data_IF_569622411992
#
_entry.id   IF_569622411992
#
_cell.length_a   1.000
_cell.length_b   1.000
_cell.length_c   1.000
_cell.angle_alpha   90.00
_cell.angle_beta   90.00
_cell.angle_gamma   90.00
#
_symmetry.space_group_name_H-M   'P 1'
#
loop_
_entity.id
_entity.type
_entity.pdbx_description
1 polymer ?
#
# COMPACT_ATOMS: atom_id res chain seq x y z
N UNK A 1 -40.73 4.25 -12.46
CA UNK A 1 -40.97 2.29 -12.15
C UNK A 1 -40.32 1.83 -10.91
N UNK A 2 -40.93 1.07 -10.11
CA UNK A 2 -40.21 0.98 -8.91
C UNK A 2 -40.05 -0.46 -9.00
N UNK A 3 -40.89 -1.04 -10.18
CA UNK A 3 -40.21 -2.25 -10.21
C UNK A 3 -39.95 -2.86 -11.84
N UNK A 4 -39.40 -3.79 -11.97
CA UNK A 4 -39.25 -4.03 -13.70
C UNK A 4 -40.45 -5.08 -14.36
N UNK A 5 -40.48 -4.40 -15.26
CA UNK A 5 -42.25 -4.82 -15.53
C UNK A 5 -41.56 -6.00 -17.06
N UNK A 6 -42.12 -6.77 -17.58
CA UNK A 6 -42.43 -7.43 -18.64
C UNK A 6 -42.41 -6.94 -19.78
N UNK A 7 -42.78 -5.98 -20.60
CA UNK A 7 -43.28 -4.72 -21.45
C UNK A 7 -42.05 -4.37 -21.46
N UNK A 8 -41.52 -3.53 -20.59
CA UNK A 8 -40.36 -3.13 -20.35
C UNK A 8 -39.04 -3.86 -20.74
N UNK A 9 -38.84 -5.25 -19.71
CA UNK A 9 -37.81 -5.99 -20.07
C UNK A 9 -37.95 -6.20 -21.61
N UNK A 10 -38.79 -6.58 -22.59
CA UNK A 10 -39.02 -7.10 -24.11
C UNK A 10 -38.43 -6.29 -24.83
N UNK A 11 -39.07 -4.86 -24.04
CA UNK A 11 -38.87 -3.45 -25.01
C UNK A 11 -37.11 -3.28 -25.27
N UNK A 12 -36.51 -3.34 -23.70
CA UNK A 12 -34.45 -3.94 -23.69
C UNK A 12 -33.84 -4.46 -24.40
N UNK A 13 -34.90 -5.56 -24.68
CA UNK A 13 -34.37 -6.85 -25.56
C UNK A 13 -34.46 -6.91 -26.76
N UNK A 14 -35.60 -6.35 -27.49
CA UNK A 14 -36.13 -5.70 -28.31
C UNK A 14 -34.92 -4.59 -29.25
N UNK A 15 -34.44 -3.08 -28.59
CA UNK A 15 -33.82 -2.69 -28.32
C UNK A 15 -32.03 -3.15 -28.63
N UNK A 16 -32.03 -4.29 -27.67
CA UNK A 16 -30.44 -4.61 -27.91
C UNK A 16 -30.40 -5.58 -28.87
N UNK A 17 -31.16 -6.52 -29.64
CA UNK A 17 -31.50 -7.11 -30.59
C UNK A 17 -31.23 -6.19 -32.22
N UNK A 18 -31.94 -4.88 -31.87
CA UNK A 18 -31.38 -3.98 -33.23
C UNK A 18 -30.03 -3.29 -33.06
N UNK A 19 -29.13 -4.03 -32.45
CA UNK A 19 -27.93 -2.80 -32.38
C UNK A 19 -26.88 -4.09 -32.38
N UNK A 20 -26.32 -3.66 -33.69
CA UNK A 20 -25.51 -4.87 -34.61
C UNK A 20 -24.25 -4.74 -33.66
N UNK A 21 -24.16 -3.98 -33.38
CA UNK A 21 -22.25 -3.43 -32.35
C UNK A 21 -22.26 -4.25 -31.20
N UNK A 22 -23.77 -4.32 -30.28
CA UNK A 22 -23.95 -4.87 -29.36
C UNK A 22 -23.68 -6.29 -29.54
N UNK A 23 -24.86 -6.86 -30.89
CA UNK A 23 -24.37 -8.69 -31.39
C UNK A 23 -22.97 -8.26 -31.25
N UNK A 24 -21.87 -7.95 -32.07
CA UNK A 24 -21.05 -8.07 -32.50
C UNK A 24 -19.87 -8.28 -30.88
N UNK A 25 -20.10 -6.89 -30.00
CA UNK A 25 -19.73 -6.88 -28.93
C UNK A 25 -19.69 -8.52 -28.19
N UNK A 26 -20.95 -8.54 -27.96
CA UNK A 26 -21.77 -10.22 -27.43
C UNK A 26 -20.45 -11.49 -27.34
N UNK A 27 -20.33 -11.29 -29.07
CA UNK A 27 -19.56 -12.56 -29.45
C UNK A 27 -18.15 -12.74 -28.81
N UNK A 28 -17.76 -11.00 -28.90
CA UNK A 28 -16.68 -11.24 -28.55
C UNK A 28 -16.24 -11.22 -26.93
N UNK A 29 -16.58 -10.86 -26.37
CA UNK A 29 -16.84 -10.50 -24.44
C UNK A 29 -17.07 -12.16 -24.11
N UNK A 30 -18.54 -12.49 -24.79
CA UNK A 30 -18.63 -13.74 -23.99
C UNK A 30 -17.60 -15.02 -24.49
N UNK A 31 -16.61 -14.34 -25.04
CA UNK A 31 -15.66 -15.89 -25.47
C UNK A 31 -14.38 -15.38 -24.97
N UNK A 32 -14.60 -14.31 -24.66
CA UNK A 32 -12.29 -13.34 -24.18
C UNK A 32 -12.62 -13.06 -22.82
N UNK A 33 -13.90 -12.86 -22.65
CA UNK A 33 -14.18 -11.39 -21.48
C UNK A 33 -14.33 -9.78 -21.49
N UNK A 34 -14.57 -9.37 -21.20
CA UNK A 34 -14.67 -7.82 -21.49
C UNK A 34 -13.25 -6.58 -21.18
N UNK A 35 -12.29 -7.16 -20.55
CA UNK A 35 -11.16 -6.80 -20.73
C UNK A 35 -10.23 -6.53 -22.02
N UNK A 36 -10.14 -7.85 -22.69
CA UNK A 36 -9.26 -8.71 -23.82
C UNK A 36 -10.21 -7.92 -24.91
N UNK A 37 -11.19 -7.70 -24.94
CA UNK A 37 -12.39 -7.29 -26.42
C UNK A 37 -12.34 -6.17 -26.34
N UNK A 38 -12.08 -5.30 -24.89
CA UNK A 38 -11.73 -4.16 -25.29
C UNK A 38 -10.51 -3.10 -25.12
N UNK A 39 -9.53 -3.89 -25.12
CA UNK A 39 -8.26 -3.48 -25.29
C UNK A 39 -7.93 -2.64 -26.11
N UNK A 40 -7.12 -1.14 -26.21
CA UNK A 40 -6.47 -0.77 -26.85
C UNK A 40 -5.47 -0.52 -27.73
N UNK A 41 -4.91 -0.67 -28.93
CA UNK A 41 -3.72 -1.35 -29.73
C UNK A 41 -2.70 0.49 -29.23
N UNK A 42 -3.86 1.41 -29.36
CA UNK A 42 -3.44 3.02 -28.69
C UNK A 42 -2.97 3.37 -27.38
N UNK A 43 -2.94 2.93 -26.64
CA UNK A 43 -2.49 2.51 -25.03
C UNK A 43 -1.32 1.91 -25.04
N UNK A 44 -1.26 0.74 -26.27
CA UNK A 44 0.16 0.10 -25.77
C UNK A 44 1.54 1.24 -26.40
N UNK A 45 1.16 1.60 -27.54
CA UNK A 45 1.96 2.67 -28.60
C UNK A 45 2.56 3.74 -27.42
N UNK A 46 0.93 4.31 -27.02
CA UNK A 46 1.50 5.74 -25.71
C UNK A 46 2.25 5.35 -24.77
N UNK A 47 2.18 3.97 -24.49
CA UNK A 47 2.86 4.01 -22.82
C UNK A 47 3.75 3.06 -22.92
N UNK A 48 4.77 2.85 -24.43
CA UNK A 48 6.26 2.37 -24.06
C UNK A 48 7.14 2.57 -23.03
N UNK A 49 7.80 1.57 -22.71
CA UNK A 49 8.70 1.77 -21.40
C UNK A 49 10.06 2.59 -21.42
N UNK A 50 9.79 3.73 -22.27
CA UNK A 50 11.13 4.41 -21.97
C UNK A 50 10.75 5.53 -21.35
N UNK A 51 12.13 6.30 -20.96
CA UNK A 51 11.89 7.35 -19.87
C UNK A 51 13.18 8.25 -19.92
N UNK A 52 12.93 9.67 -19.82
CA UNK A 52 13.61 10.35 -19.84
C UNK A 52 14.84 10.43 -18.62
N UNK A 53 14.05 10.03 -17.41
CA UNK A 53 14.95 9.80 -16.07
C UNK A 53 14.50 8.59 -15.86
N UNK A 54 15.53 7.74 -15.44
CA UNK A 54 15.41 6.33 -15.08
C UNK A 54 16.71 6.20 -13.69
N UNK A 55 15.89 5.64 -12.79
CA UNK A 55 17.17 5.48 -11.78
C UNK A 55 17.69 4.24 -11.76
N UNK A 56 16.65 3.04 -12.15
CA UNK A 56 17.13 1.88 -11.39
C UNK A 56 16.37 0.64 -12.62
N UNK A 57 17.21 -0.40 -12.73
CA UNK A 57 16.83 -1.81 -13.75
C UNK A 57 17.21 -2.71 -12.94
N UNK A 58 17.04 -2.62 -11.29
CA UNK A 58 17.40 -3.59 -10.28
C UNK A 58 16.27 -4.77 -10.48
N UNK A 59 16.85 -5.82 -10.61
CA UNK A 59 15.52 -7.14 -10.21
C UNK A 59 14.44 -6.69 -9.62
N UNK A 60 13.09 -6.96 -9.79
CA UNK A 60 12.06 -6.53 -8.77
C UNK A 60 11.83 -7.74 -8.13
N UNK A 61 11.11 -7.09 -6.78
CA UNK A 61 10.99 -8.43 -5.65
C UNK A 61 8.91 -8.78 -6.11
N UNK A 62 9.11 -10.01 -5.15
CA UNK A 62 7.86 -10.59 -5.20
C UNK A 62 6.88 -10.83 -3.88
N UNK A 63 5.89 -10.36 -3.60
CA UNK A 63 5.12 -10.61 -2.30
C UNK A 63 4.23 -11.81 -2.49
N UNK A 64 4.08 -12.14 -3.56
CA UNK A 64 2.64 -13.31 -3.63
C UNK A 64 1.67 -13.32 -3.32
N UNK A 65 1.03 -14.00 -3.06
CA UNK A 65 -0.37 -14.35 -1.82
C UNK A 65 0.16 -13.47 -0.73
N UNK A 66 -0.19 -12.47 -0.75
CA UNK A 66 -0.16 -11.22 0.68
C UNK A 66 -0.18 -10.12 0.71
N UNK A 67 -0.88 -9.14 1.56
CA UNK A 67 -1.09 -8.02 0.61
C UNK A 67 0.04 -6.94 1.91
N UNK A 68 1.54 -7.66 1.24
CA UNK A 68 2.59 -6.55 1.97
C UNK A 68 2.92 -5.37 1.28
N UNK A 69 2.73 -5.14 -0.07
CA UNK A 69 2.84 -4.37 -0.92
C UNK A 69 3.98 -2.81 -0.08
N UNK A 70 2.91 -2.30 0.52
CA UNK A 70 3.40 -1.42 1.40
C UNK A 70 4.60 -1.65 1.80
N UNK A 71 5.31 -2.35 2.48
CA UNK A 71 6.77 -2.92 3.04
C UNK A 71 7.34 -3.34 1.38
N UNK A 72 7.20 -4.23 1.07
CA UNK A 72 8.18 -4.10 -0.28
C UNK A 72 8.23 -2.72 -0.83
N UNK A 73 7.45 -2.16 -1.35
CA UNK A 73 7.18 -0.48 -1.73
C UNK A 73 8.68 0.25 -0.31
N UNK A 74 8.40 0.44 0.38
CA UNK A 74 9.70 0.87 1.29
C UNK A 74 10.86 -0.08 1.40
N UNK A 75 10.90 -1.26 0.95
CA UNK A 75 12.30 -1.78 1.59
C UNK A 75 12.78 -1.77 0.33
N UNK A 76 12.04 -1.77 -0.97
CA UNK A 76 12.42 -1.07 -2.38
C UNK A 76 13.48 -0.31 -2.59
N UNK A 77 12.74 1.22 -2.03
CA UNK A 77 13.01 2.75 -1.96
C UNK A 77 14.70 2.43 -1.21
N UNK A 78 14.53 1.76 0.13
CA UNK A 78 16.40 1.55 0.63
C UNK A 78 17.09 0.49 -0.06
N UNK A 79 17.08 -0.48 -0.71
CA UNK A 79 17.81 -1.38 -1.30
C UNK A 79 18.02 -0.71 -2.42
N UNK A 80 17.79 0.05 -3.06
CA UNK A 80 18.45 0.73 -4.37
C UNK A 80 19.70 1.88 -4.20
N UNK A 81 19.45 2.20 -3.07
CA UNK A 81 20.49 3.32 -2.42
C UNK A 81 21.35 2.20 -1.95
N UNK A 82 21.48 0.87 -0.89
CA UNK A 82 22.11 0.09 -0.68
C UNK A 82 23.01 -0.62 -1.81
N UNK A 83 22.21 -0.89 -2.61
CA UNK A 83 22.86 -1.57 -4.31
C UNK A 83 23.67 -0.65 -4.61
N UNK A 84 23.69 0.49 -4.52
CA UNK A 84 24.76 1.45 -5.63
C UNK A 84 26.25 1.40 -4.30
N UNK A 85 25.25 1.93 -3.01
CA UNK A 85 27.04 2.45 -2.03
C UNK A 85 27.34 1.46 -1.60
N UNK A 86 27.43 0.05 -1.69
CA UNK A 86 28.17 -0.75 -1.43
C UNK A 86 28.34 -2.00 -2.89
N UNK A 87 27.89 -1.73 -3.94
CA UNK A 87 28.44 -2.31 -5.12
C UNK A 87 27.60 -3.72 -5.21
N UNK A 88 25.98 -3.79 -4.41
CA UNK A 88 25.86 -5.17 -4.47
C UNK A 88 25.58 -5.29 -5.74
N UNK A 89 25.68 -7.13 -6.39
CA UNK A 89 25.01 -7.29 -7.95
C UNK A 89 23.08 -7.39 -7.77
N UNK A 90 22.72 -8.17 -6.44
CA UNK A 90 21.61 -7.80 -6.22
C UNK A 90 21.25 -7.90 -4.56
N UNK A 91 20.16 -7.60 -4.34
CA UNK A 91 20.26 -7.44 -2.96
C UNK A 91 18.62 -7.10 -2.17
N UNK A 92 18.15 -7.69 -1.10
CA UNK A 92 16.91 -7.23 -0.76
C UNK A 92 17.23 -7.39 0.83
N UNK A 93 16.27 -6.88 1.58
CA UNK A 93 15.76 -6.61 3.03
C UNK A 93 14.75 -7.87 2.86
N UNK A 94 14.28 -8.03 4.23
CA UNK A 94 13.52 -9.67 5.16
C UNK A 94 12.43 -8.40 5.43
N UNK A 95 11.65 -8.95 4.11
CA UNK A 95 10.07 -8.24 3.95
C UNK A 95 9.09 -9.13 5.03
N UNK A 96 9.90 -10.51 5.17
CA UNK A 96 8.70 -11.43 6.21
C UNK A 96 9.35 -10.76 7.44
N UNK A 97 10.45 -10.58 8.01
CA UNK A 97 10.79 -9.52 9.39
C UNK A 97 10.14 -8.64 9.70
N UNK A 98 9.57 -7.97 8.61
CA UNK A 98 8.87 -6.25 9.03
C UNK A 98 7.57 -6.99 9.23
N UNK A 99 7.17 -8.32 8.25
CA UNK A 99 5.52 -8.55 8.57
C UNK A 99 5.79 -9.07 9.58
N UNK A 100 6.43 -10.19 10.33
CA UNK A 100 6.10 -10.50 11.83
C UNK A 100 6.39 -9.56 12.55
N UNK A 101 6.51 -8.45 12.90
CA UNK A 101 6.59 -6.97 13.85
C UNK A 101 5.25 -6.77 13.48
N UNK A 102 5.09 -6.29 12.30
CA UNK A 102 3.39 -5.55 12.09
C UNK A 102 2.64 -6.39 12.48
N UNK A 103 2.51 -7.65 12.39
CA UNK A 103 1.74 -8.96 13.12
C UNK A 103 1.51 -8.68 14.39
N UNK A 104 2.17 -8.97 14.99
CA UNK A 104 2.55 -8.50 16.22
C UNK A 104 2.11 -7.56 16.94
N UNK A 105 2.50 -6.36 16.56
CA UNK A 105 2.28 -4.66 16.42
C UNK A 105 0.90 -4.72 16.61
N UNK A 106 0.10 -4.93 15.39
CA UNK A 106 -1.02 -5.16 15.15
C UNK A 106 -2.38 -5.54 16.25
N UNK A 107 -1.58 -6.74 16.30
CA UNK A 107 -2.81 -7.62 17.22
C UNK A 107 -2.39 -6.93 18.48
N UNK A 108 -1.53 -5.97 19.46
CA UNK A 108 -1.32 -5.26 20.50
C UNK A 108 -2.63 -4.04 20.16
N UNK A 109 -1.81 -3.60 19.58
CA UNK A 109 -2.80 -1.96 19.07
C UNK A 109 -4.24 -2.54 18.95
N UNK A 110 -4.87 -3.39 18.24
CA UNK A 110 -6.29 -3.82 18.43
C UNK A 110 -6.77 -4.40 19.51
N UNK A 111 -5.71 -4.86 20.88
CA UNK A 111 -6.67 -5.15 21.86
C UNK A 111 -6.77 -3.70 22.95
N UNK A 112 -5.64 -3.22 22.54
CA UNK A 112 -5.87 -1.67 23.05
C UNK A 112 -6.94 -0.70 22.86
N UNK A 113 -7.07 -0.32 21.43
CA UNK A 113 -8.30 -0.13 20.63
C UNK A 113 -9.92 -0.99 21.43
N UNK A 114 -9.75 -2.14 21.49
CA UNK A 114 -11.34 -3.48 22.43
C UNK A 114 -10.81 -2.28 23.76
N UNK A 115 -9.71 -2.18 24.46
CA UNK A 115 -9.72 -2.02 25.74
C UNK A 115 -10.61 -0.59 25.79
N UNK A 116 -9.47 0.05 25.11
CA UNK A 116 -10.28 2.17 24.86
C UNK A 116 -11.58 2.20 24.26
N UNK A 117 -11.91 1.18 24.06
CA UNK A 117 -13.36 1.07 23.49
C UNK A 117 -14.84 -0.11 24.14
N UNK A 118 -14.23 -0.26 25.51
CA UNK A 118 -15.10 -1.38 26.29
C UNK A 118 -16.04 -0.89 26.84
N UNK A 119 -16.25 0.50 27.10
CA UNK A 119 -17.72 1.74 27.49
C UNK A 119 -18.79 1.56 26.24
N UNK A 120 -17.88 1.31 24.77
CA UNK A 120 -19.15 1.12 23.81
C UNK A 120 -20.09 0.31 23.26
N UNK A 121 -21.37 0.07 23.33
CA UNK A 121 -21.69 -0.87 22.40
C UNK A 121 -21.45 -1.95 21.48
N UNK A 122 -21.17 -3.00 21.95
CA UNK A 122 -20.69 -3.95 20.46
C UNK A 122 -20.70 -3.80 19.46
N UNK A 123 -22.33 -3.41 19.08
CA UNK A 123 -23.03 -3.03 17.47
C UNK A 123 -22.64 -1.51 16.91
N UNK A 124 -21.89 -0.86 17.87
CA UNK A 124 -21.46 0.77 17.92
C UNK A 124 -20.50 0.54 16.25
N UNK A 125 -20.57 1.58 15.82
CA UNK A 125 -19.70 1.53 14.14
C UNK A 125 -18.51 1.13 14.61
N UNK A 126 -17.87 2.19 15.85
CA UNK A 126 -16.37 1.75 15.93
C UNK A 126 -16.23 0.28 16.41
N UNK A 127 -16.73 -0.44 17.02
CA UNK A 127 -16.10 -1.62 18.01
C UNK A 127 -16.62 -2.71 16.73
N UNK A 128 -17.83 -2.76 15.74
CA UNK A 128 -18.20 -3.12 14.65
C UNK A 128 -16.90 -3.30 13.69
N UNK A 129 -16.59 -2.17 13.20
CA UNK A 129 -15.17 -1.39 12.26
C UNK A 129 -14.06 -2.26 12.75
N UNK A 130 -13.56 -2.23 14.08
CA UNK A 130 -12.78 -2.94 14.74
C UNK A 130 -12.86 -4.79 14.69
N UNK A 131 -13.91 -5.19 14.61
CA UNK A 131 -14.18 -6.41 15.05
C UNK A 131 -14.31 -7.27 13.16
N UNK A 132 -14.29 -6.72 12.28
CA UNK A 132 -14.68 -6.59 11.12
C UNK A 132 -13.43 -6.76 10.55
N UNK A 133 -12.02 -6.30 10.89
CA UNK A 133 -10.95 -6.44 10.85
C UNK A 133 -9.65 -6.27 11.43
N UNK A 134 -9.70 -7.07 12.17
CA UNK A 134 -9.29 -7.10 13.54
C UNK A 134 -7.95 -6.78 13.26
N UNK A 135 -7.06 -7.39 12.02
CA UNK A 135 -5.74 -6.99 11.44
C UNK A 135 -5.62 -7.20 10.11
N UNK A 136 -5.38 -6.80 9.16
CA UNK A 136 -4.95 -7.39 7.97
C UNK A 136 -3.41 -7.21 7.24
N UNK A 137 -3.09 -7.62 6.37
CA UNK A 137 -1.69 -7.75 5.86
C UNK A 137 -0.92 -5.93 5.55
N UNK A 138 -2.06 -5.18 4.92
CA UNK A 138 -1.67 -4.06 4.55
C UNK A 138 -1.22 -2.75 5.89
N UNK A 139 -0.93 -1.69 5.27
CA UNK A 139 -0.18 -0.62 5.79
C UNK A 139 -0.13 0.64 5.27
N UNK A 140 0.71 1.61 5.99
CA UNK A 140 0.58 2.53 5.62
C UNK A 140 2.25 3.05 5.88
N UNK A 141 2.72 4.32 5.62
CA UNK A 141 4.06 5.04 5.45
C UNK A 141 4.44 4.72 6.97
N UNK A 142 3.73 5.84 7.75
CA UNK A 142 4.29 6.25 8.91
C UNK A 142 4.36 4.50 10.25
N UNK A 143 3.13 3.62 9.96
CA UNK A 143 3.13 2.40 10.60
C UNK A 143 4.70 1.38 9.97
N UNK A 144 5.64 1.54 9.05
CA UNK A 144 6.25 0.73 7.96
C UNK A 144 7.91 1.24 9.15
N UNK A 145 7.92 2.90 9.16
CA UNK A 145 8.68 3.63 9.80
C UNK A 145 8.59 3.33 11.36
N UNK A 146 7.62 3.10 11.98
CA UNK A 146 7.54 2.75 13.35
C UNK A 146 8.01 1.27 13.86
N UNK A 147 8.05 0.20 12.42
CA UNK A 147 8.53 -0.69 12.90
C UNK A 147 10.02 -0.57 12.55
N UNK A 148 10.62 0.32 11.79
CA UNK A 148 12.45 0.08 11.40
C UNK A 148 12.77 0.84 12.15
N UNK A 149 11.94 1.74 13.10
CA UNK A 149 12.63 2.43 14.80
C UNK A 149 12.95 1.40 15.32
N UNK A 150 11.69 0.60 15.76
CA UNK A 150 11.74 -0.02 16.70
C UNK A 150 12.37 -1.39 16.67
N UNK A 151 12.48 -1.70 15.42
CA UNK A 151 12.54 -3.29 15.31
C UNK A 151 13.80 -3.39 14.22
N UNK A 152 14.28 -2.35 13.71
CA UNK A 152 15.53 -2.54 12.32
C UNK A 152 14.87 -3.08 11.27
N UNK A 153 16.10 -3.86 10.51
CA UNK A 153 15.41 -3.94 9.25
C UNK A 153 16.84 -5.52 9.11
N UNK A 154 16.88 -6.91 8.52
CA UNK A 154 17.48 -7.84 8.27
C UNK A 154 17.78 -7.75 6.66
N UNK A 155 18.46 -8.27 6.48
CA UNK A 155 19.09 -9.02 4.79
C UNK A 155 18.00 -10.14 5.05
N UNK A 156 17.08 -10.30 3.57
CA UNK A 156 16.91 -11.19 3.27
C UNK A 156 16.87 -12.87 3.70
N UNK A 157 18.31 -13.00 3.54
CA UNK A 157 19.24 -14.44 3.75
C UNK A 157 19.04 -14.54 4.90
N UNK A 158 18.43 -13.60 5.84
CA UNK A 158 18.98 -13.75 6.95
C UNK A 158 17.76 -14.31 8.06
N UNK A 159 16.76 -13.66 7.40
CA UNK A 159 15.40 -13.87 7.55
C UNK A 159 14.37 -14.28 6.47
N UNK A 160 14.45 -15.45 5.73
CA UNK A 160 13.80 -15.62 5.05
C UNK A 160 12.03 -16.19 4.32
N UNK A 161 11.47 -15.75 3.22
CA UNK A 161 10.17 -16.03 3.41
C UNK A 161 9.71 -17.49 4.01
N UNK A 162 8.47 -17.77 4.47
CA UNK A 162 7.78 -19.18 4.94
C UNK A 162 6.78 -19.10 3.75
N UNK A 163 5.99 -20.09 4.20
CA UNK A 163 5.06 -20.72 3.18
C UNK A 163 3.98 -19.21 3.72
N UNK A 164 3.80 -19.00 5.16
CA UNK A 164 2.40 -18.04 5.14
C UNK A 164 3.10 -16.86 5.56
N UNK A 165 3.89 -16.24 4.77
CA UNK A 165 4.93 -14.85 4.79
C UNK A 165 4.57 -14.74 3.07
N UNK A 166 4.38 -15.86 2.31
CA UNK A 166 4.10 -15.44 0.91
C UNK A 166 2.72 -16.07 0.57
N UNK A 167 2.25 -16.68 1.42
CA UNK A 167 0.10 -17.07 1.52
C UNK A 167 -0.08 -16.85 2.62
N UNK A 168 -0.45 -15.23 3.03
CA UNK A 168 -0.73 -14.94 4.34
C UNK A 168 -2.36 -15.78 4.73
N UNK A 169 -3.09 -15.98 3.96
CA UNK A 169 -4.45 -16.16 3.94
C UNK A 169 -4.71 -16.80 5.50
N UNK A 170 -4.10 -17.98 5.55
CA UNK A 170 -4.51 -18.64 6.72
C UNK A 170 -4.29 -18.36 7.66
N UNK A 171 -2.87 -17.63 7.93
CA UNK A 171 -2.30 -16.91 9.15
C UNK A 171 -3.04 -15.85 9.33
N UNK A 172 -4.08 -15.30 8.77
CA UNK A 172 -4.87 -14.17 8.85
C UNK A 172 -6.28 -14.37 9.26
N UNK A 173 -6.46 -15.73 8.89
CA UNK A 173 -7.41 -16.18 9.58
C UNK A 173 -8.07 -16.99 11.00
N UNK A 174 -6.60 -17.61 11.38
CA UNK A 174 -6.34 -17.99 12.64
C UNK A 174 -6.14 -16.95 13.77
N UNK A 175 -5.28 -16.05 13.31
CA UNK A 175 -4.85 -14.51 14.24
C UNK A 175 -6.29 -13.81 14.03
N UNK A 176 -6.90 -13.72 13.15
CA UNK A 176 -8.54 -12.87 13.28
C UNK A 176 -9.38 -13.66 14.21
N UNK A 177 -9.16 -14.90 14.54
CA UNK A 177 -10.15 -15.65 15.28
C UNK A 177 -9.60 -15.61 16.76
N UNK A 178 -8.36 -15.69 17.01
CA UNK A 178 -7.75 -15.35 18.11
C UNK A 178 -8.06 -13.94 18.61
N UNK A 179 -7.77 -13.05 18.32
CA UNK A 179 -8.19 -11.60 17.75
C UNK A 179 -9.50 -11.59 18.65
N UNK A 180 -10.62 -11.91 17.93
CA UNK A 180 -12.34 -12.18 18.29
C UNK A 180 -12.50 -12.69 19.58
N UNK A 181 -11.81 -13.83 19.92
CA UNK A 181 -12.12 -14.38 21.25
C UNK A 181 -11.46 -13.65 22.23
N UNK A 182 -10.03 -12.72 21.67
CA UNK A 182 -9.53 -12.19 22.80
C UNK A 182 -10.19 -10.85 23.64
N UNK A 183 -10.24 -10.17 22.54
CA UNK A 183 -11.70 -9.43 22.41
C UNK A 183 -12.93 -9.48 23.19
N UNK A 184 -13.49 -10.36 23.08
CA UNK A 184 -14.84 -10.69 24.00
C UNK A 184 -14.17 -11.20 25.38
N UNK A 185 -13.29 -11.83 25.77
CA UNK A 185 -12.16 -11.84 26.89
C UNK A 185 -12.01 -10.64 27.84
N UNK A 186 -11.15 -9.66 27.03
CA UNK A 186 -10.57 -8.16 27.49
C UNK A 186 -12.17 -7.83 27.71
N UNK A 187 -13.03 -7.49 26.67
CA UNK A 187 -14.46 -6.84 27.48
C UNK A 187 -15.18 -7.58 28.64
N UNK A 188 -15.78 -8.61 28.60
CA UNK A 188 -15.83 -9.50 29.61
C UNK A 188 -15.74 -9.49 31.19
N UNK A 189 -14.13 -8.70 31.14
CA UNK A 189 -13.01 -8.61 32.02
C UNK A 189 -13.48 -7.35 32.51
N UNK A 190 -13.84 -6.71 31.90
CA UNK A 190 -13.93 -5.24 32.28
C UNK A 190 -15.48 -4.74 32.35
N UNK A 191 -16.55 -6.10 31.84
CA UNK A 191 -18.17 -5.93 31.98
C UNK A 191 -17.66 -6.35 33.87
N UNK A 192 -17.12 -7.77 34.28
CA UNK A 192 -17.19 -7.48 35.38
C UNK A 192 -16.55 -6.62 36.22
N UNK A 193 -16.27 -6.04 36.00
CA UNK A 193 -15.12 -5.11 36.77
C UNK A 193 -13.92 -5.04 37.60
N UNK A 194 -13.04 -6.01 36.51
CA UNK A 194 -11.61 -6.60 36.56
C UNK A 194 -11.03 -4.55 36.88
N UNK A 195 -9.74 -4.62 37.40
CA UNK A 195 -9.25 -3.14 37.26
C UNK A 195 -8.25 -4.02 36.21
N UNK A 196 -7.26 -2.47 35.84
CA UNK A 196 -6.41 -1.92 34.66
C UNK A 196 -5.15 -3.37 34.87
N UNK A 197 -4.81 -3.42 36.30
CA UNK A 197 -3.46 -4.34 36.84
C UNK A 197 -4.16 -6.06 35.88
N UNK A 198 -5.61 -6.45 36.49
CA UNK A 198 -5.76 -7.14 35.88
C UNK A 198 -5.99 -7.57 34.51
N UNK A 199 -6.80 -6.59 34.09
CA UNK A 199 -6.79 -6.04 32.36
C UNK A 199 -5.36 -6.91 31.78
N UNK A 200 -4.74 -5.72 32.15
CA UNK A 200 -3.05 -5.96 31.70
C UNK A 200 -2.10 -6.93 31.95
N UNK A 201 -2.59 -7.65 32.80
CA UNK A 201 -1.67 -9.05 32.98
C UNK A 201 -2.95 -10.05 31.93
N UNK A 202 -3.65 -10.24 32.03
CA UNK A 202 -4.46 -10.88 31.04
C UNK A 202 -3.93 -10.41 29.42
N UNK A 203 -3.98 -9.39 28.99
CA UNK A 203 -3.05 -8.93 27.91
C UNK A 203 -2.14 -9.75 27.29
N UNK A 204 -1.01 -9.27 28.85
CA UNK A 204 0.13 -10.39 28.51
C UNK A 204 -0.30 -11.56 28.10
N UNK A 205 -0.35 -12.40 28.64
CA UNK A 205 -0.93 -13.61 28.29
C UNK A 205 -1.81 -13.98 27.08
N UNK A 206 -2.20 -13.17 26.49
CA UNK A 206 -3.23 -13.67 25.07
C UNK A 206 -1.86 -12.94 24.11
N UNK A 207 -1.16 -12.16 24.17
CA UNK A 207 0.80 -11.50 23.64
C UNK A 207 0.85 -12.69 23.44
N UNK A 208 1.33 -13.20 24.37
CA UNK A 208 1.95 -14.41 24.41
C UNK A 208 1.87 -15.63 23.61
N UNK A 209 0.74 -15.50 23.68
CA UNK A 209 -0.03 -16.65 22.72
C UNK A 209 -0.32 -16.26 20.98
N UNK A 210 -0.57 -15.08 21.23
CA UNK A 210 -0.31 -14.58 19.66
C UNK A 210 1.22 -14.57 19.16
N UNK A 211 2.45 -14.58 19.95
CA UNK A 211 3.88 -14.24 19.82
C UNK A 211 4.60 -15.33 18.93
N UNK A 212 3.77 -17.00 20.31
CA UNK A 212 3.63 -18.20 19.72
C UNK A 212 3.23 -18.79 18.26
N UNK A 213 2.09 -18.05 18.57
CA UNK A 213 1.38 -18.72 16.96
C UNK A 213 2.35 -18.01 15.52
N UNK A 214 2.81 -16.60 15.93
CA UNK A 214 3.16 -15.87 14.90
C UNK A 214 4.63 -16.45 14.27
N UNK A 215 5.25 -16.84 15.47
CA UNK A 215 6.75 -17.39 15.24
C UNK A 215 6.34 -18.84 14.67
N UNK A 216 5.59 -19.63 15.12
CA UNK A 216 5.14 -21.02 14.30
C UNK A 216 5.00 -20.51 13.00
N UNK A 217 4.65 -20.04 12.93
CA UNK A 217 4.33 -19.47 11.08
C UNK A 217 5.07 -18.58 10.08
N UNK A 218 5.95 -18.05 10.79
CA UNK A 218 7.09 -17.26 10.07
C UNK A 218 8.31 -17.76 10.62
N UNK A 219 8.58 -18.34 11.66
CA UNK A 219 9.80 -18.58 12.24
C UNK A 219 10.05 -17.42 13.75
N UNK A 220 11.18 -17.79 14.66
CA UNK A 220 11.35 -16.96 15.58
C UNK A 220 12.69 -15.74 14.79
N UNK A 221 12.17 -14.15 15.24
CA UNK A 221 13.11 -12.80 14.32
C UNK A 221 13.97 -12.99 14.90
N UNK A 222 15.22 -13.13 14.15
CA UNK A 222 16.76 -12.85 14.85
C UNK A 222 16.86 -11.59 15.49
N UNK A 223 17.97 -12.10 16.65
CA UNK A 223 18.38 -10.95 17.61
C UNK A 223 19.71 -10.58 17.34
N UNK A 224 20.34 -11.92 16.46
CA UNK A 224 21.89 -11.08 15.89
C UNK A 224 21.94 -11.72 15.06
N UNK A 225 23.03 -11.36 14.45
CA UNK A 225 23.29 -12.07 12.97
C UNK A 225 24.72 -11.79 12.30
N UNK A 226 25.37 -12.46 11.07
CA UNK A 226 26.46 -11.96 10.30
C UNK A 226 26.10 -11.81 8.98
N UNK A 227 26.43 -10.70 8.66
CA UNK A 227 26.43 -10.26 7.19
C UNK A 227 27.61 -10.52 6.32
N UNK A 228 27.27 -11.33 5.10
CA UNK A 228 28.24 -11.52 4.10
C UNK A 228 27.93 -11.20 3.02
N UNK A 229 28.82 -10.77 2.28
CA UNK A 229 27.99 -10.85 0.80
C UNK A 229 29.72 -10.23 0.10
N UNK A 230 29.22 -10.16 -1.66
CA UNK A 230 30.03 -9.97 -2.18
C UNK A 230 30.16 -8.57 -3.47
N UNK A 231 30.80 -8.08 -3.84
CA UNK A 231 30.44 -6.48 -4.39
C UNK A 231 30.96 -7.19 -5.64
N UNK A 232 30.57 -6.01 -6.88
CA UNK A 232 30.78 -6.07 -8.25
C UNK A 232 32.56 -6.71 -8.23
N UNK A 233 33.26 -5.92 -7.30
CA UNK A 233 34.46 -6.23 -8.11
C UNK A 233 34.95 -7.91 -7.63
N UNK A 234 34.06 -8.86 -6.72
CA UNK A 234 34.14 -9.89 -6.15
C UNK A 234 34.98 -9.69 -4.78
N UNK A 235 34.94 -8.92 -4.14
CA UNK A 235 35.37 -8.53 -2.97
C UNK A 235 34.75 -9.41 -1.82
N UNK A 236 35.19 -9.97 -0.84
CA UNK A 236 34.23 -11.01 -0.04
C UNK A 236 34.44 -9.43 1.32
N UNK A 237 33.25 -9.20 1.62
CA UNK A 237 33.07 -8.45 3.21
C UNK A 237 32.14 -9.37 4.14
N UNK A 238 32.69 -9.68 5.50
CA UNK A 238 31.66 -9.52 6.64
C UNK A 238 31.68 -9.22 7.51
N UNK A 239 30.32 -8.96 8.70
CA UNK A 239 30.56 -8.72 9.54
C UNK A 239 30.00 -9.22 10.28
N UNK A 240 30.20 -9.56 11.78
CA UNK A 240 29.77 -10.44 12.58
C UNK A 240 28.89 -9.82 13.97
N UNK A 241 27.82 -10.16 14.52
CA UNK A 241 27.33 -9.59 15.86
C UNK A 241 26.70 -8.45 15.54
N UNK A 242 25.72 -8.35 14.31
CA UNK A 242 25.30 -6.94 14.01
C UNK A 242 23.60 -7.88 14.29
N UNK A 243 23.17 -6.66 15.22
CA UNK A 243 21.26 -6.88 15.49
C UNK A 243 20.43 -6.10 14.68
N UNK A 244 19.44 -6.48 14.21
CA UNK A 244 18.61 -5.98 12.98
C UNK A 244 18.54 -4.21 13.33
N UNK A 245 18.72 -3.57 14.17
CA UNK A 245 19.10 -1.96 14.41
C UNK A 245 20.10 -1.58 14.12
N UNK A 246 21.63 -2.40 14.39
CA UNK A 246 22.68 -1.89 14.55
C UNK A 246 23.02 -2.10 12.45
N UNK A 247 22.11 -2.88 11.78
CA UNK A 247 22.41 -3.29 10.55
C UNK A 247 21.49 -2.35 10.21
N UNK A 248 20.14 -1.50 10.55
CA UNK A 248 19.79 -0.79 9.95
C UNK A 248 20.47 0.58 10.19
N UNK A 249 20.80 0.98 11.22
CA UNK A 249 21.99 2.61 11.37
C UNK A 249 22.96 2.12 10.17
N UNK A 250 23.47 0.91 10.32
CA UNK A 250 25.08 1.14 9.31
C UNK A 250 24.97 1.34 7.96
N UNK A 251 23.63 0.29 7.27
CA UNK A 251 23.41 -0.23 6.01
C UNK A 251 22.46 0.81 4.99
N UNK A 252 21.41 1.00 6.09
CA UNK A 252 20.37 1.63 5.36
C UNK A 252 20.65 3.15 5.74
N UNK A 253 20.95 3.36 6.63
CA UNK A 253 21.21 4.72 7.10
C UNK A 253 20.60 6.39 6.35
N UNK A 254 18.87 6.05 6.79
CA UNK A 254 18.32 6.88 6.59
C UNK A 254 17.15 7.33 7.98
N UNK A 255 17.08 8.34 7.74
CA UNK A 255 16.11 9.20 8.80
C UNK A 255 14.91 9.49 7.78
N UNK A 256 13.87 8.07 8.76
CA UNK A 256 12.84 8.67 8.14
C UNK A 256 11.68 9.54 8.61
N UNK A 257 12.64 10.46 9.85
CA UNK A 257 11.60 11.41 10.19
C UNK A 257 11.86 12.56 9.05
N UNK A 258 13.03 12.23 8.33
CA UNK A 258 12.72 13.53 6.90
C UNK A 258 11.61 13.35 5.93
N UNK A 259 11.03 12.34 6.10
CA UNK A 259 9.95 11.70 4.69
C UNK A 259 8.73 12.21 5.65
N UNK A 260 7.93 12.40 4.90
CA UNK A 260 6.45 12.96 4.68
C UNK A 260 5.86 12.31 4.00
N UNK A 261 4.53 11.86 4.21
CA UNK A 261 3.13 11.26 3.59
C UNK A 261 2.87 12.37 2.84
N UNK A 262 2.54 12.36 1.81
CA UNK A 262 1.51 13.52 0.83
C UNK A 262 0.85 12.91 0.06
N UNK A 263 -0.62 13.32 0.27
CA UNK A 263 -2.10 12.74 -0.34
C UNK A 263 -2.17 13.78 -1.42
N UNK A 264 -3.46 13.10 -2.35
CA UNK A 264 -4.26 14.10 -3.17
C UNK A 264 -5.85 13.22 -2.88
N UNK A 265 -6.20 13.93 -1.66
CA UNK A 265 -8.00 13.90 -1.87
C UNK A 265 -8.91 14.91 -1.69
N UNK A 266 -9.04 14.78 -3.65
CA UNK A 266 -9.93 16.30 -3.67
C UNK A 266 -11.55 16.74 -2.57
N UNK A 267 -11.66 15.71 -1.95
CA UNK A 267 -12.99 15.88 -1.21
C UNK A 267 -13.24 16.61 -0.34
N UNK A 268 -14.36 17.30 -0.60
CA UNK A 268 -14.93 18.64 0.46
C UNK A 268 -14.53 18.73 1.85
N UNK A 269 -14.66 17.33 2.43
CA UNK A 269 -14.01 17.32 3.65
C UNK A 269 -12.15 17.30 4.03
N UNK A 270 -11.82 17.31 3.15
CA UNK A 270 -10.24 17.34 2.94
C UNK A 270 -9.43 18.65 1.86
N UNK A 271 -9.59 19.75 3.05
CA UNK A 271 -9.11 20.91 1.86
C UNK A 271 -7.86 20.80 1.92
N UNK A 272 -7.01 21.76 0.71
CA UNK A 272 -5.25 21.59 0.32
C UNK A 272 -4.52 22.09 1.42
N UNK A 273 -3.68 21.89 2.07
CA UNK A 273 -2.51 23.01 2.83
C UNK A 273 -3.19 22.32 4.07
N UNK A 274 -3.39 21.57 4.78
CA UNK A 274 -3.84 21.09 5.47
C UNK A 274 -3.22 19.52 5.52
N UNK A 275 -2.90 19.43 7.22
CA UNK A 275 -2.85 18.25 7.73
C UNK A 275 -3.67 16.93 8.12
N UNK A 276 -3.78 15.34 8.29
CA UNK A 276 -4.64 14.98 8.36
C UNK A 276 -4.27 13.29 8.94
N UNK A 277 -4.59 12.94 9.77
CA UNK A 277 -4.40 11.81 10.58
C UNK A 277 -6.45 10.80 10.51
N UNK A 278 -5.63 9.57 10.91
CA UNK A 278 -7.45 8.99 10.87
C UNK A 278 -7.49 8.08 11.91
N UNK A 279 -8.81 7.99 12.92
CA UNK A 279 -8.70 7.74 13.65
C UNK A 279 -8.43 6.05 14.09
N UNK A 280 -8.23 5.37 14.97
CA UNK A 280 -7.66 3.98 14.86
C UNK A 280 -6.65 3.39 14.09
N UNK A 281 -6.56 4.06 12.93
CA UNK A 281 -5.50 3.68 12.43
C UNK A 281 -3.82 3.80 12.99
N UNK A 282 -3.34 2.35 12.76
CA UNK A 282 -2.08 2.10 13.95
C UNK A 282 -1.40 1.05 13.55
N UNK A 283 -0.13 0.75 14.25
CA UNK A 283 0.31 -0.30 14.64
C UNK A 283 1.22 -0.40 15.64
N UNK A 284 2.03 0.68 16.28
CA UNK A 284 3.18 0.46 16.82
C UNK A 284 2.23 1.45 17.94
N UNK A 285 1.78 0.96 19.17
CA UNK A 285 1.20 1.79 20.33
C UNK A 285 2.49 2.78 21.01
N UNK A 286 2.11 4.24 20.81
CA UNK A 286 3.10 4.67 21.76
C UNK A 286 4.05 5.52 20.51
N UNK A 287 3.82 5.06 18.79
CA UNK A 287 4.55 4.98 18.19
C UNK A 287 3.86 6.38 17.38
N UNK A 288 4.58 7.29 16.40
CA UNK A 288 4.17 8.00 15.70
C UNK A 288 2.57 8.04 15.21
N UNK A 289 2.19 8.50 15.27
CA UNK A 289 0.76 8.89 14.24
C UNK A 289 1.08 8.47 12.57
N UNK A 290 -0.07 8.19 11.96
CA UNK A 290 0.06 8.46 10.47
C UNK A 290 -0.72 9.96 10.68
N UNK A 291 0.24 10.31 9.52
CA UNK A 291 -0.06 11.58 9.11
C UNK A 291 0.46 12.08 7.73
N UNK A 292 -0.88 12.86 7.29
CA UNK A 292 -0.36 13.38 5.56
C UNK A 292 -0.78 14.83 5.50
N UNK A 293 -0.19 15.16 4.76
CA UNK A 293 -0.57 16.78 4.23
C UNK A 293 -0.99 16.62 2.70
N UNK A 294 -2.08 17.45 2.16
CA UNK A 294 -3.07 17.16 1.38
C UNK A 294 -2.68 18.37 0.57
N UNK A 295 -2.49 17.73 -1.07
CA UNK A 295 -1.93 18.85 -1.76
C UNK A 295 -2.56 18.56 -3.42
N UNK A 296 -2.53 19.66 -4.21
CA UNK A 296 -3.12 19.97 -5.82
C UNK A 296 -2.34 18.82 -5.86
N UNK A 297 -2.77 17.90 -6.87
CA UNK A 297 -2.01 16.93 -7.77
C UNK A 297 -1.13 17.42 -8.53
N UNK A 298 -1.08 18.46 -9.17
CA UNK A 298 0.30 19.11 -9.87
C UNK A 298 1.36 18.76 -8.71
N UNK A 299 0.96 19.48 -7.66
CA UNK A 299 2.07 19.81 -6.89
C UNK A 299 2.54 18.39 -6.12
N UNK A 300 1.70 17.29 -6.00
CA UNK A 300 1.95 16.03 -5.90
C UNK A 300 3.07 15.34 -6.71
N UNK A 301 2.90 15.38 -7.96
CA UNK A 301 3.69 15.42 -8.95
C UNK A 301 5.02 15.82 -8.95
N UNK A 302 5.07 17.48 -9.17
CA UNK A 302 6.39 17.95 -8.59
C UNK A 302 7.25 17.24 -7.92
N UNK A 303 6.54 16.78 -6.55
CA UNK A 303 7.30 16.83 -5.40
C UNK A 303 8.23 15.57 -6.12
N UNK A 304 7.16 14.50 -6.68
CA UNK A 304 7.46 13.16 -6.92
C UNK A 304 8.70 13.32 -7.84
N UNK A 305 8.74 14.18 -8.98
CA UNK A 305 9.62 14.35 -10.06
C UNK A 305 10.57 14.86 -9.45
N UNK A 306 10.85 16.38 -8.38
CA UNK A 306 11.73 16.88 -7.92
C UNK A 306 12.43 15.62 -6.92
N UNK A 307 12.03 14.74 -6.36
CA UNK A 307 12.94 13.92 -5.78
C UNK A 307 13.56 12.94 -6.48
N UNK A 308 12.40 12.23 -8.03
CA UNK A 308 13.44 11.61 -8.41
C UNK A 308 14.62 12.09 -9.30
N UNK A 309 14.73 13.48 -9.48
CA UNK A 309 15.76 14.14 -10.34
C UNK A 309 17.12 14.80 -9.13
N UNK A 310 16.27 14.42 -7.80
CA UNK A 310 17.58 13.96 -6.68
C UNK A 310 18.46 12.81 -6.58
N UNK A 311 17.66 11.83 -7.58
CA UNK A 311 18.35 10.33 -7.42
C UNK A 311 17.79 9.15 -5.92
N UNK A 312 16.60 10.10 -6.01
CA UNK A 312 16.01 9.39 -5.24
C UNK A 312 14.12 8.85 -5.54
N UNK A 313 13.96 7.41 -5.49
CA UNK A 313 12.95 6.78 -5.64
C UNK A 313 12.20 7.32 -4.87
N UNK A 314 10.67 7.25 -5.25
CA UNK A 314 9.57 7.48 -4.27
C UNK A 314 8.32 6.46 -4.24
N UNK A 315 8.05 6.00 -3.35
CA UNK A 315 7.17 5.29 -2.57
C UNK A 315 6.12 5.76 -3.51
N UNK A 316 4.88 5.18 -3.63
CA UNK A 316 3.63 5.80 -3.74
C UNK A 316 2.25 5.02 -3.73
N UNK A 317 1.34 5.48 -3.29
CA UNK A 317 0.05 4.53 -3.07
C UNK A 317 -1.07 5.19 -3.69
N UNK A 318 -1.75 3.86 -4.62
CA UNK A 318 -2.74 3.99 -5.68
C UNK A 318 -4.03 3.13 -5.48
N UNK A 319 -4.89 2.98 -6.40
CA UNK A 319 -5.81 2.01 -7.10
C UNK A 319 -5.19 1.43 -8.10
N UNK A 320 -4.58 0.53 -7.87
CA UNK A 320 -3.91 -0.40 -9.31
C UNK A 320 -4.75 -1.10 -10.10
N UNK A 321 -5.90 -1.28 -9.60
CA UNK A 321 -6.70 -2.61 -9.90
C UNK A 321 -7.76 -1.37 -11.32
N UNK A 322 -7.83 -0.13 -11.15
CA UNK A 322 -8.37 0.43 -12.06
C UNK A 322 -7.59 1.15 -13.12
N UNK A 323 -8.11 0.98 -14.22
CA UNK A 323 -8.35 1.07 -15.95
C UNK A 323 -6.32 0.44 -16.10
N UNK A 324 -6.50 -1.26 -15.34
CA UNK A 324 -5.09 -1.95 -15.41
C UNK A 324 -5.20 -2.57 -16.46
N UNK A 325 -3.76 -3.54 -17.07
CA UNK A 325 -3.48 -4.21 -17.91
C UNK A 325 -2.28 -4.98 -17.09
N UNK A 326 -2.52 -5.64 -15.96
CA UNK A 326 -1.50 -6.49 -15.38
C UNK A 326 -0.50 -7.19 -16.35
N UNK A 327 -0.76 -7.50 -17.21
CA UNK A 327 -0.10 -8.81 -18.16
C UNK A 327 1.02 -7.66 -18.82
N UNK A 328 0.40 -6.60 -19.57
CA UNK A 328 1.29 -5.95 -20.13
C UNK A 328 2.17 -4.38 -18.81
N UNK A 329 1.62 -4.71 -18.24
CA UNK A 329 2.14 -3.27 -16.89
C UNK A 329 1.69 -1.96 -17.37
N UNK A 330 0.81 -1.62 -17.64
CA UNK A 330 -0.18 -0.57 -18.03
C UNK A 330 -1.08 -0.35 -17.17
N UNK A 331 -0.80 1.29 -16.72
CA UNK A 331 -1.16 1.70 -16.13
C UNK A 331 -1.72 2.91 -16.90
N UNK A 332 -3.15 3.08 -17.10
CA UNK A 332 -3.58 4.06 -18.25
C UNK A 332 -5.54 4.39 -18.50
N UNK A 333 -5.51 5.42 -18.55
CA UNK A 333 -7.56 5.96 -18.24
C UNK A 333 -7.77 5.41 -20.04
N UNK A 334 -6.98 4.87 -20.93
CA UNK A 334 -7.25 4.84 -22.41
C UNK A 334 -6.73 3.14 -22.66
N UNK A 335 -6.73 2.14 -21.49
CA UNK A 335 -6.50 1.15 -21.84
C UNK A 335 -7.68 0.22 -22.30
N UNK A 336 -8.84 0.76 -22.15
CA UNK A 336 -10.16 -0.13 -22.40
C UNK A 336 -10.75 1.01 -22.86
N UNK A 337 -11.89 0.38 -23.97
CA UNK A 337 -12.81 1.81 -24.48
C UNK A 337 -14.25 1.02 -24.31
N UNK A 338 -14.89 1.56 -23.01
CA UNK A 338 -15.69 1.33 -23.12
C UNK A 338 -17.25 1.92 -23.49
N UNK A 339 -16.66 3.54 -23.67
CA UNK A 339 -17.80 4.18 -24.64
C UNK A 339 -17.56 3.20 -25.96
N UNK A 340 -16.90 3.26 -27.14
CA UNK A 340 -16.94 2.60 -28.25
C UNK A 340 -17.18 1.62 -27.99
N UNK A 341 -17.20 0.63 -27.15
CA UNK A 341 -17.73 -0.77 -27.13
C UNK A 341 -19.02 -1.34 -26.58
N UNK A 342 -19.19 -0.33 -25.57
CA UNK A 342 -20.44 -0.66 -24.72
C UNK A 342 -21.18 0.43 -24.75
N UNK A 343 -20.91 1.30 -24.94
CA UNK A 343 -22.07 2.89 -24.89
C UNK A 343 -21.83 2.95 -22.98
N UNK A 344 -20.76 2.56 -22.62
CA UNK A 344 -20.63 3.01 -21.42
C UNK A 344 -19.38 4.03 -21.49
N UNK A 345 -19.88 5.44 -20.56
CA UNK A 345 -18.76 6.54 -19.81
C UNK A 345 -19.41 6.34 -18.71
N UNK A 346 -17.70 6.11 -17.91
CA UNK A 346 -17.72 6.28 -16.43
C UNK A 346 -16.81 7.67 -15.86
N UNK A 347 -17.92 8.64 -15.75
CA UNK A 347 -17.51 9.82 -15.71
C UNK A 347 -17.63 10.23 -14.57
N UNK A 348 -17.81 9.52 -13.35
CA UNK A 348 -17.02 10.32 -12.04
C UNK A 348 -15.93 10.61 -11.48
N UNK A 349 -15.62 12.05 -11.05
CA UNK A 349 -14.13 12.27 -10.74
C UNK A 349 -13.83 11.68 -9.43
N UNK A 350 -12.51 12.12 -9.56
CA UNK A 350 -11.70 11.26 -8.30
C UNK A 350 -12.52 11.45 -6.85
N UNK A 351 -13.02 13.09 -6.29
CA UNK A 351 -13.17 12.92 -5.32
C UNK A 351 -14.94 12.50 -5.16
N UNK A 352 -15.89 11.99 -6.10
CA UNK A 352 -16.64 11.34 -5.87
C UNK A 352 -16.48 9.83 -6.09
N UNK A 353 -15.09 9.60 -6.69
CA UNK A 353 -14.72 7.74 -6.59
C UNK A 353 -14.34 7.41 -5.21
N UNK A 354 -14.36 8.65 -4.67
CA UNK A 354 -13.44 8.75 -3.05
C UNK A 354 -14.61 8.68 -2.27
N UNK A 355 -15.53 9.43 -2.52
CA UNK A 355 -16.69 9.67 -1.22
C UNK A 355 -17.75 8.63 -1.56
N UNK A 356 -18.04 8.13 -2.91
CA UNK A 356 -19.34 6.64 -2.65
C UNK A 356 -18.80 5.57 -2.90
N UNK A 357 -17.03 5.30 -2.43
CA UNK A 357 -16.56 4.14 -2.01
C UNK A 357 -16.66 3.11 -3.50
N UNK A 358 -16.02 3.90 -4.61
CA UNK A 358 -15.61 3.24 -5.88
C UNK A 358 -14.13 3.00 -6.07
N UNK A 359 -13.40 4.03 -5.50
CA UNK A 359 -12.02 4.10 -5.61
C UNK A 359 -11.34 4.03 -3.90
N UNK A 360 -10.60 3.87 -3.94
CA UNK A 360 -9.37 4.22 -2.62
C UNK A 360 -7.76 3.94 -2.75
N UNK A 361 -7.05 4.22 -1.97
CA UNK A 361 -5.66 3.37 -2.23
C UNK A 361 -5.23 1.77 -1.72
N UNK A 362 -5.27 0.91 -2.70
CA UNK A 362 -5.43 -0.57 -3.00
C UNK A 362 -4.38 -1.01 -2.67
N UNK A 363 -2.87 -0.83 -3.20
CA UNK A 363 -2.04 -0.94 -3.48
C UNK A 363 -0.48 0.12 -3.80
N UNK A 364 0.64 -0.02 -3.19
CA UNK A 364 1.87 0.44 -2.93
C UNK A 364 2.91 0.07 -3.32
N UNK A 365 3.61 0.94 -4.29
CA UNK A 365 4.75 0.40 -5.13
C UNK A 365 4.94 1.87 -5.07
N UNK A 366 6.68 2.03 -6.46
CA UNK A 366 8.02 2.65 -6.44
C UNK A 366 7.73 3.52 -7.67
N UNK A 367 7.71 4.75 -7.91
CA UNK A 367 8.33 5.60 -9.08
C UNK A 367 9.86 5.45 -8.84
N UNK A 368 10.47 5.09 -9.89
CA UNK A 368 11.82 5.17 -10.44
C UNK A 368 11.69 5.65 -11.49
N UNK A 369 11.48 6.29 -12.26
CA UNK A 369 11.47 7.28 -13.40
C UNK A 369 9.99 7.61 -14.22
N UNK A 370 10.65 8.94 -14.98
CA UNK A 370 9.38 9.67 -15.62
C UNK A 370 10.05 10.19 -16.86
N UNK A 371 9.04 9.96 -17.90
CA UNK A 371 8.54 10.26 -18.88
C UNK A 371 8.45 11.97 -18.81
N UNK A 372 9.75 13.07 -19.10
CA UNK A 372 9.18 14.57 -19.70
C UNK A 372 9.46 14.89 -20.91
N UNK A 373 8.26 15.53 -21.25
CA UNK A 373 8.42 16.26 -22.25
C UNK A 373 9.27 17.47 -22.66
N UNK A 374 9.86 18.50 -23.40
CA UNK A 374 10.77 19.42 -23.60
C UNK A 374 10.28 20.80 -22.52
N UNK A 375 9.02 20.62 -22.18
CA UNK A 375 8.48 21.96 -20.74
C UNK A 375 8.76 21.02 -19.53
N UNK A 376 8.83 19.78 -19.48
CA UNK A 376 9.32 19.49 -18.33
C UNK A 376 7.80 18.60 -17.58
N UNK A 377 7.01 18.34 -18.45
CA UNK A 377 6.05 18.14 -17.85
C UNK A 377 5.53 16.74 -17.63
N UNK A 378 5.38 15.59 -17.12
CA UNK A 378 5.56 14.47 -17.12
C UNK A 378 4.51 13.82 -18.10
N UNK A 379 4.88 13.02 -18.65
CA UNK A 379 4.14 12.08 -19.47
C UNK A 379 3.80 10.80 -19.42
N UNK A 380 4.80 10.43 -19.03
CA UNK A 380 4.40 8.74 -18.38
C UNK A 380 5.66 7.92 -17.37
N UNK A 381 5.42 7.58 -16.50
CA UNK A 381 5.78 6.92 -15.33
C UNK A 381 6.37 5.60 -14.90
N UNK A 382 7.90 5.25 -14.59
CA UNK A 382 8.07 4.00 -14.21
C UNK A 382 8.08 3.39 -13.25
N UNK A 383 7.32 2.46 -12.70
CA UNK A 383 6.92 2.18 -11.82
C UNK A 383 7.60 0.57 -11.30
N UNK A 384 7.82 0.63 -10.28
CA UNK A 384 8.79 -0.61 -9.91
C UNK A 384 7.60 -1.08 -9.29
N UNK A 385 7.20 -2.52 -9.37
CA UNK A 385 6.06 -2.98 -8.50
C UNK A 385 6.69 -4.77 -7.80
N UNK A 386 5.78 -5.28 -6.74
CA UNK A 386 6.04 -6.73 -6.45
C UNK A 386 5.66 -7.61 -6.22
N UNK A 387 5.15 -7.93 -7.83
CA UNK A 387 4.59 -9.11 -8.29
C UNK A 387 5.70 -10.26 -9.48
N UNK A 388 6.58 -9.94 -8.61
CA UNK A 388 7.70 -10.39 -10.03
C UNK A 388 7.68 -10.34 -11.28
N UNK A 389 9.11 -10.97 -12.14
CA UNK A 389 9.67 -10.77 -13.10
C UNK A 389 8.36 -10.61 -14.38
N UNK A 390 7.38 -11.40 -14.38
CA UNK A 390 6.50 -12.49 -15.37
C UNK A 390 5.47 -11.50 -15.53
N UNK A 391 5.38 -10.21 -15.14
CA UNK A 391 3.90 -9.49 -15.47
C UNK A 391 4.54 -7.68 -15.71
N UNK A 392 4.51 -7.28 -16.68
CA UNK A 392 4.40 -6.01 -17.55
C UNK A 392 6.18 -5.95 -17.89
N UNK A 393 7.23 -5.22 -18.12
CA UNK A 393 8.18 -5.09 -18.46
C UNK A 393 9.38 -5.51 -17.02
N UNK A 394 9.92 -6.76 -17.63
CA UNK A 394 10.55 -7.69 -16.27
C UNK A 394 9.97 -7.35 -14.91
N UNK A 395 8.55 -6.86 -14.28
CA UNK A 395 8.15 -6.53 -13.25
C UNK A 395 7.55 -5.34 -13.24
N UNK A 396 8.40 -4.76 -13.89
CA UNK A 396 8.04 -2.81 -13.82
C UNK A 396 7.16 -2.50 -15.05
N UNK A 397 6.13 -1.43 -14.39
CA UNK A 397 4.93 -1.18 -15.14
C UNK A 397 5.06 0.38 -15.68
N UNK A 398 4.08 0.75 -16.55
CA UNK A 398 4.15 2.30 -16.85
C UNK A 398 2.69 2.68 -16.53
N UNK A 399 3.14 3.77 -15.57
CA UNK A 399 1.35 4.30 -15.61
C UNK A 399 1.61 6.08 -16.84
N UNK A 400 0.20 5.85 -17.38
CA UNK A 400 0.35 7.07 -18.47
C UNK A 400 0.23 8.74 -16.60
N UNK A 401 0.48 9.48 -17.39
CA UNK A 401 0.07 10.98 -16.54
C UNK A 401 -1.26 11.20 -16.26
N UNK A 402 -2.06 10.85 -16.96
CA UNK A 402 -3.69 10.95 -16.78
C UNK A 402 -3.85 9.75 -16.18
N UNK A 403 -3.47 8.52 -15.93
CA UNK A 403 -3.92 7.89 -14.88
C UNK A 403 -3.55 7.79 -13.21
N UNK A 404 -2.49 8.89 -13.53
CA UNK A 404 -1.65 9.17 -12.17
C UNK A 404 -2.68 10.40 -11.32
N UNK A 405 -3.26 10.89 -12.11
CA UNK A 405 -4.38 11.92 -11.82
C UNK A 405 -5.08 11.43 -11.13
N UNK A 406 -5.92 10.59 -11.48
CA UNK A 406 -7.46 9.66 -11.48
C UNK A 406 -6.86 8.55 -10.15
N UNK A 407 -6.48 8.22 -10.44
CA UNK A 407 -5.75 6.82 -9.15
C UNK A 407 -4.90 6.70 -8.35
N UNK A 408 -3.70 8.05 -8.49
CA UNK A 408 -2.71 7.96 -7.41
C UNK A 408 -3.06 8.53 -5.75
N UNK A 409 -3.01 8.26 -5.29
CA UNK A 409 -3.42 9.16 -4.14
C UNK A 409 -2.42 9.70 -2.93
N UNK A 410 -1.11 9.08 -2.49
CA UNK A 410 -0.30 9.18 -2.02
C UNK A 410 1.08 8.96 -2.58
N UNK A 411 2.12 10.04 -2.17
CA UNK A 411 3.78 9.87 -2.13
C UNK A 411 4.27 10.31 -1.38
N UNK A 412 5.41 9.57 -0.96
CA UNK A 412 6.18 9.71 0.44
C UNK A 412 7.59 10.41 -0.03
N UNK A 413 8.20 11.86 -0.05
CA UNK A 413 8.90 12.56 0.18
C UNK A 413 9.49 13.04 1.07
N UNK A 414 10.64 13.61 0.53
CA UNK A 414 11.67 14.34 1.92
C UNK A 414 10.91 15.52 2.25
N UNK A 415 10.97 16.02 3.49
CA UNK A 415 10.52 17.50 4.15
C UNK A 415 11.32 18.42 3.55
N UNK A 416 12.31 18.28 2.87
CA UNK A 416 13.25 19.35 2.26
C UNK A 416 12.74 19.95 1.10
N UNK A 417 11.92 19.05 0.74
CA UNK A 417 11.22 19.67 -0.65
C UNK A 417 9.43 20.32 -0.51
N UNK A 418 9.25 19.99 0.53
CA UNK A 418 8.20 21.11 1.10
C UNK A 418 8.77 22.42 0.77
N UNK A 419 7.72 23.23 0.69
CA UNK A 419 7.36 24.84 1.00
C UNK A 419 6.92 24.95 2.51
N UNK A 420 7.88 26.25 3.20
CA UNK A 420 7.89 26.26 4.55
C UNK A 420 6.48 26.35 4.99
N UNK A 421 5.62 26.97 4.21
CA UNK A 421 3.84 26.99 4.33
C UNK A 421 3.14 25.34 4.81
N UNK A 422 3.95 24.79 3.70
CA UNK A 422 3.37 23.35 3.27
C UNK A 422 4.05 22.10 4.77
N UNK A 423 5.34 23.00 5.40
CA UNK A 423 6.22 22.06 5.93
C UNK A 423 5.04 22.66 8.01
N UNK A 424 4.64 23.92 8.29
CA UNK A 424 4.49 24.44 8.64
C UNK A 424 2.76 23.47 8.90
N UNK A 425 2.07 22.88 7.73
CA UNK A 425 1.43 22.88 7.52
C UNK A 425 1.02 21.12 8.24
N UNK A 426 1.87 20.71 7.90
CA UNK A 426 2.03 19.24 8.13
C UNK A 426 2.61 18.92 9.46
N UNK A 427 3.26 19.92 10.09
CA UNK A 427 3.90 19.90 11.61
C UNK A 427 2.52 20.26 12.66
N UNK A 428 1.63 20.66 12.03
CA UNK A 428 0.24 21.46 12.57
C UNK A 428 -0.27 20.34 13.06
N UNK A 429 -1.14 20.59 14.35
CA UNK A 429 -2.45 19.54 14.77
C UNK A 429 -2.97 19.07 13.36
N UNK A 430 -2.83 17.89 13.37
CA UNK A 430 -4.04 16.92 12.13
C UNK A 430 -5.31 16.96 12.38
N UNK A 431 -6.10 17.34 10.79
CA UNK A 431 -7.62 17.16 11.34
C UNK A 431 -7.34 15.36 11.57
N UNK A 432 -8.34 14.66 12.69
CA UNK A 432 -8.64 14.06 12.55
C UNK A 432 -9.85 13.15 11.73
N UNK A 433 -9.51 12.31 10.83
CA UNK A 433 -10.58 11.38 10.30
C UNK A 433 -11.33 10.08 10.47
N UNK A 434 -12.29 10.29 10.17
CA UNK A 434 -13.06 8.23 10.42
C UNK A 434 -12.56 7.40 10.73
N UNK A 435 -12.48 6.43 11.30
CA UNK A 435 -11.56 5.07 11.38
C UNK A 435 -12.09 4.38 9.75
N UNK A 436 -13.57 4.71 9.23
CA UNK A 436 -13.35 4.12 7.83
C UNK A 436 -13.40 5.02 6.94
N UNK A 437 -12.81 6.15 6.77
CA UNK A 437 -12.08 7.22 6.05
C UNK A 437 -11.34 6.49 4.78
N UNK A 438 -11.63 6.54 3.48
CA UNK A 438 -10.86 6.19 2.75
C UNK A 438 -8.86 6.66 2.71
N UNK A 439 -8.83 7.50 2.99
CA UNK A 439 -7.41 7.51 3.33
C UNK A 439 -6.67 6.96 4.51
N UNK A 440 -8.06 6.00 5.15
CA UNK A 440 -7.35 5.08 6.57
C UNK A 440 -7.14 4.06 5.13
N UNK A 441 -7.37 4.01 3.88
CA UNK A 441 -6.98 2.31 3.37
C UNK A 441 -5.72 2.37 3.67
N UNK A 442 -5.66 0.28 3.75
CA UNK A 442 -4.25 0.08 4.20
C UNK A 442 -4.46 -0.83 2.63
N UNK A 443 -3.73 -0.60 2.22
CA UNK A 443 -3.18 -1.39 0.95
C UNK A 443 -2.59 -2.91 0.76
N UNK A 444 -3.84 -3.86 1.10
CA UNK A 444 -4.22 -4.56 1.17
C UNK A 444 -4.45 -6.20 -0.06
N UNK A 445 -4.61 -5.43 -1.24
CA UNK A 445 -4.69 -6.34 -2.39
C UNK A 445 -3.57 -7.42 -3.21
#
# INVERSE_FOLDING_TARGET
>A
MSELTQEFTDQLYANYQANVKFAALENAITHNGIHAALETRKSAVENTPVFSLDLTKDKVTDQKASGRCWMFAALNTFRHKMISNFQLEDFELSQAHTFFWDKYEKSNWFLEQIIATADQELTSRKVAFLLQTPQQDGGQWDMVVSLFEKYGVVPKSVYPESISSSNSRELNTYLNKLLRQDAQILRDLLASGADQATVQSKKEELLQEIFNFLAMSLGLPPRTFSFSYRDKDNNYHTEAGLTPQSFYKKYVDLQLEDYVSVINAPTADKPYGQSYTVEMLGNVVGSREVRYLNVPMERLKELAIAQMKAGETVWFGSDVGQVSNRKAGILATDVYDFEAGMDIQLTQDKAGRLDYAESLMTHAMVLTGVDLDEAGRPLKWKVENSWGEKVGTDGYFVASDAWMDEYTYQIVVRKALLTAEELAAYEAEPIVLAPWDPMGALASK
#
